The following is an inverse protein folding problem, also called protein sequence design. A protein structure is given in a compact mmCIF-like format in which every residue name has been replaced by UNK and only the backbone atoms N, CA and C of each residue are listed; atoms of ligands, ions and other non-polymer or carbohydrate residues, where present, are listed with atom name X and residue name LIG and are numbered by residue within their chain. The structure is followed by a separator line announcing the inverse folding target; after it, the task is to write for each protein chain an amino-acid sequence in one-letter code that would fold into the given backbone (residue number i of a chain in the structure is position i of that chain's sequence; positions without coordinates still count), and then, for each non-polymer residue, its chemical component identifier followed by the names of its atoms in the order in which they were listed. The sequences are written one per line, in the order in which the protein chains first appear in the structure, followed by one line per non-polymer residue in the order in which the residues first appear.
data_IF_280399645445
#
_entry.id   IF_280399645445
#
_cell.length_a   1.000
_cell.length_b   1.000
_cell.length_c   1.000
_cell.angle_alpha   90.00
_cell.angle_beta   90.00
_cell.angle_gamma   90.00
#
_symmetry.space_group_name_H-M   'P 1'
#
loop_
_entity.id
_entity.type
_entity.pdbx_description
1 polymer ?
#
# COMPACT_ATOMS: atom_id res chain seq x y z
N UNK A 1 0.23 0.31 8.31
CA UNK A 1 0.27 0.68 9.78
C UNK A 1 -0.20 1.93 10.08
N UNK A 2 -1.70 2.76 9.20
CA UNK A 2 -2.84 3.06 9.48
C UNK A 2 -3.63 3.27 10.53
N UNK A 3 -4.22 1.31 10.20
CA UNK A 3 -5.00 0.70 11.22
C UNK A 3 -4.42 0.66 12.57
N UNK A 4 -3.33 0.81 13.21
CA UNK A 4 -3.16 0.67 14.35
C UNK A 4 -3.40 1.72 15.32
N UNK A 5 -3.37 2.89 15.05
CA UNK A 5 -3.58 3.96 15.89
C UNK A 5 -5.06 4.52 15.48
N UNK A 6 -6.22 3.77 14.77
CA UNK A 6 -7.05 3.98 14.97
C UNK A 6 -8.22 3.10 15.92
N UNK A 7 -7.54 2.03 15.84
CA UNK A 7 -8.16 1.03 16.60
C UNK A 7 -8.51 1.29 18.11
N UNK A 8 -7.78 2.45 18.09
CA UNK A 8 -7.62 2.10 19.86
C UNK A 8 -8.96 3.16 20.58
N UNK A 9 -9.76 3.37 20.23
CA UNK A 9 -11.02 3.88 20.50
C UNK A 9 -12.63 3.57 20.03
N UNK A 10 -12.64 2.32 19.05
CA UNK A 10 -13.77 1.84 18.38
C UNK A 10 -14.05 0.43 18.43
N UNK A 11 -15.23 0.02 19.08
CA UNK A 11 -15.38 -1.17 19.98
C UNK A 11 -15.87 -2.54 18.56
N UNK A 12 -15.84 -2.30 17.12
CA UNK A 12 -16.20 -3.14 16.35
C UNK A 12 -15.40 -3.27 14.92
N UNK A 13 -15.13 -5.51 15.19
CA UNK A 13 -14.80 -5.66 14.04
C UNK A 13 -15.19 -5.41 12.59
N UNK A 14 -16.49 -4.63 12.67
CA UNK A 14 -16.75 -3.93 11.30
C UNK A 14 -16.73 -3.15 10.99
N UNK A 15 -15.93 -1.74 12.30
CA UNK A 15 -15.15 -0.70 11.10
C UNK A 15 -13.73 -1.32 10.92
N UNK A 16 -13.32 -2.31 11.53
CA UNK A 16 -11.58 -2.47 10.64
C UNK A 16 -11.96 -3.21 9.93
N UNK A 17 -12.96 -4.15 9.40
CA UNK A 17 -12.97 -4.76 8.20
C UNK A 17 -13.89 -3.41 7.23
N UNK A 18 -14.55 -2.69 7.51
CA UNK A 18 -14.84 -1.48 6.27
C UNK A 18 -13.73 -0.42 6.18
N UNK A 19 -12.59 -0.88 6.99
CA UNK A 19 -11.09 0.11 6.42
C UNK A 19 -10.92 -1.09 5.63
N UNK A 20 -10.57 -1.91 5.79
CA UNK A 20 -9.74 -3.12 4.91
C UNK A 20 -10.42 -2.86 3.86
N UNK A 21 -11.70 -2.92 3.34
CA UNK A 21 -12.56 -3.18 2.05
C UNK A 21 -12.27 -1.87 1.54
N UNK A 22 -12.37 -0.62 1.88
CA UNK A 22 -11.37 0.85 1.40
C UNK A 22 -10.26 0.88 0.86
N UNK A 23 -9.24 0.35 2.07
CA UNK A 23 -8.10 0.53 1.91
C UNK A 23 -7.81 -0.95 0.37
N UNK A 24 -8.45 -2.25 0.22
CA UNK A 24 -8.53 -2.96 -0.92
C UNK A 24 -9.22 -2.26 -2.13
N UNK A 25 -10.00 -2.07 -1.74
CA UNK A 25 -10.67 -0.75 -3.21
C UNK A 25 -9.84 0.29 -3.89
N UNK A 26 -9.41 0.99 -2.82
CA UNK A 26 -8.23 1.80 -3.57
C UNK A 26 -7.17 1.09 -4.62
N UNK A 27 -6.53 0.05 -3.67
CA UNK A 27 -5.43 -0.67 -4.07
C UNK A 27 -5.63 -1.27 -5.37
N UNK A 28 -7.08 -1.59 -5.46
CA UNK A 28 -7.57 -2.53 -6.84
C UNK A 28 -8.29 -1.84 -7.72
N UNK A 29 -8.50 -0.13 -7.72
CA UNK A 29 -8.60 0.99 -8.51
C UNK A 29 -7.04 1.43 -9.37
N UNK A 30 -6.14 1.23 -7.90
CA UNK A 30 -4.76 1.88 -9.01
C UNK A 30 -4.75 0.42 -10.01
N UNK A 31 -4.25 -0.73 -9.55
CA UNK A 31 -4.47 -1.88 -10.53
C UNK A 31 -4.74 -1.76 -12.16
N UNK A 32 -5.96 -1.57 -11.82
CA UNK A 32 -7.00 -1.79 -12.93
C UNK A 32 -6.55 -0.49 -13.89
N UNK A 33 -6.42 1.24 -12.98
CA UNK A 33 -5.71 2.13 -13.74
C UNK A 33 -4.86 1.93 -14.57
N UNK A 34 -3.79 1.96 -13.89
CA UNK A 34 -2.55 1.85 -14.16
C UNK A 34 -2.66 0.47 -15.23
N UNK A 35 -2.85 -0.69 -14.95
CA UNK A 35 -2.47 -1.83 -15.36
C UNK A 35 -3.48 -1.10 -17.09
N UNK A 36 -4.48 -1.06 -17.11
CA UNK A 36 -5.63 -0.61 -18.07
C UNK A 36 -4.30 0.26 -19.22
N UNK A 37 -3.77 1.42 -18.34
CA UNK A 37 -3.24 2.82 -19.10
C UNK A 37 -2.15 1.55 -20.03
N UNK A 38 -1.22 0.33 -19.28
CA UNK A 38 -0.23 -0.20 -19.70
C UNK A 38 -0.96 -1.06 -20.87
N UNK A 39 -2.14 -1.84 -20.59
CA UNK A 39 -2.54 -2.80 -22.15
C UNK A 39 -3.01 -2.00 -23.03
N UNK A 40 -3.21 -1.07 -22.95
CA UNK A 40 -4.04 0.33 -24.10
C UNK A 40 -2.70 1.12 -24.48
N UNK A 41 -2.09 1.44 -23.81
CA UNK A 41 -0.57 2.14 -24.64
C UNK A 41 1.03 1.63 -25.04
N UNK A 42 0.12 0.10 -25.25
CA UNK A 42 1.28 -0.51 -26.03
C UNK A 42 2.63 -0.16 -25.77
N UNK A 43 2.92 -0.15 -24.79
CA UNK A 43 4.38 -0.10 -24.13
C UNK A 43 5.71 0.68 -24.69
N UNK A 44 5.70 1.74 -24.48
CA UNK A 44 7.32 2.28 -24.39
C UNK A 44 7.40 3.27 -23.91
N UNK A 45 6.60 4.00 -22.67
CA UNK A 45 6.88 4.96 -22.00
C UNK A 45 7.46 4.50 -20.48
N UNK A 46 7.44 3.02 -20.26
CA UNK A 46 7.94 2.66 -18.99
C UNK A 46 8.76 2.16 -18.97
N UNK A 47 9.68 1.61 -20.04
CA UNK A 47 11.11 0.94 -19.70
C UNK A 47 12.11 1.88 -19.82
N UNK A 48 11.38 3.45 -19.60
CA UNK A 48 12.49 4.69 -19.02
C UNK A 48 12.43 4.70 -17.66
N UNK A 49 13.86 4.74 -17.03
CA UNK A 49 13.70 4.69 -15.43
C UNK A 49 12.99 5.89 -14.84
N UNK A 50 12.51 6.53 -15.34
CA UNK A 50 11.33 7.49 -14.82
C UNK A 50 10.06 6.22 -13.82
N UNK A 51 9.55 4.95 -14.19
CA UNK A 51 8.96 4.59 -13.36
C UNK A 51 9.50 4.28 -11.96
N UNK A 52 10.07 3.26 -12.27
CA UNK A 52 11.29 2.84 -11.16
C UNK A 52 11.77 4.15 -10.54
N UNK A 53 12.39 5.26 -11.06
CA UNK A 53 12.32 6.39 -10.11
C UNK A 53 11.27 6.96 -9.38
N UNK A 54 9.98 7.28 -9.80
CA UNK A 54 8.53 6.93 -9.62
C UNK A 54 8.36 6.29 -8.17
N UNK A 55 8.41 4.83 -8.19
CA UNK A 55 8.38 4.04 -7.08
C UNK A 55 9.43 4.05 -6.03
N UNK A 56 10.50 4.38 -6.62
CA UNK A 56 11.61 4.95 -5.30
C UNK A 56 10.80 5.98 -4.76
N UNK A 57 11.03 7.00 -5.46
CA UNK A 57 10.56 8.56 -4.61
C UNK A 57 9.42 7.95 -3.93
N UNK A 58 8.32 7.73 -4.01
CA UNK A 58 7.17 6.62 -3.32
C UNK A 58 7.59 6.03 -1.87
N UNK A 59 8.75 5.40 -2.35
CA UNK A 59 9.06 4.21 -1.00
C UNK A 59 9.63 5.34 0.11
N UNK A 60 10.45 6.52 -0.41
CA UNK A 60 11.05 7.81 0.16
C UNK A 60 10.16 8.41 0.77
N UNK A 61 8.85 9.06 0.50
CA UNK A 61 7.83 9.58 1.05
C UNK A 61 7.12 8.74 1.89
N UNK A 62 6.66 7.79 1.79
CA UNK A 62 6.14 7.10 2.94
C UNK A 62 6.80 6.75 3.87
N UNK A 63 8.37 6.28 3.74
CA UNK A 63 9.21 5.82 4.97
C UNK A 63 9.62 7.46 5.53
N UNK A 64 9.60 8.26 5.07
CA UNK A 64 9.64 9.57 5.77
C UNK A 64 8.35 10.17 6.51
N UNK A 65 7.40 9.98 5.67
CA UNK A 65 5.90 9.68 6.49
C UNK A 65 5.44 9.07 7.67
N UNK A 66 5.89 7.87 7.69
CA UNK A 66 5.89 6.95 8.17
C UNK A 66 6.93 7.31 9.68
N UNK A 67 8.06 7.99 9.78
CA UNK A 67 8.76 8.38 10.83
C UNK A 67 8.27 9.95 11.03
N UNK A 68 7.51 10.75 10.36
CA UNK A 68 6.93 11.60 11.01
C UNK A 68 5.69 11.61 11.79
N UNK A 69 5.17 10.23 11.25
CA UNK A 69 3.87 10.56 12.48
C UNK A 69 4.00 9.79 13.93
N UNK A 70 5.02 8.39 13.36
CA UNK A 70 5.55 8.73 14.74
C UNK A 70 6.22 9.37 15.56
N UNK A 71 6.28 10.39 15.42
CA UNK A 71 6.35 11.90 15.98
C UNK A 71 5.34 12.91 16.77
N UNK A 72 4.22 12.50 15.98
CA UNK A 72 3.16 13.49 16.03
C UNK A 72 2.38 12.78 17.41
N UNK A 73 1.72 13.83 18.10
CA UNK A 73 1.11 13.57 19.67
C UNK A 73 -0.29 13.02 18.45
N UNK A 74 -0.87 11.88 19.09
CA UNK A 74 -2.25 11.07 18.96
C UNK A 74 -3.41 12.00 18.38
N UNK A 75 -3.23 12.26 16.98
CA UNK A 75 -4.41 13.62 16.15
C UNK A 75 -5.84 12.87 17.15
N UNK A 76 -6.54 14.12 18.12
CA UNK A 76 -7.46 13.85 18.46
C UNK A 76 -8.91 13.77 17.34
N UNK A 77 -9.04 12.40 16.86
CA UNK A 77 -9.97 12.19 15.92
C UNK A 77 -10.96 12.62 16.83
N UNK A 78 -11.86 13.54 15.83
CA UNK A 78 -13.20 14.21 16.30
C UNK A 78 -14.42 12.78 16.01
N UNK A 79 -15.01 12.00 16.88
CA UNK A 79 -16.14 11.00 16.59
C UNK A 79 -17.13 11.96 15.42
N UNK A 80 -17.24 10.84 14.36
CA UNK A 80 -18.08 10.99 12.93
C UNK A 80 -17.48 11.43 12.32
N UNK A 81 -16.15 11.15 11.55
CA UNK A 81 -15.93 11.53 10.51
C UNK A 81 -15.12 10.72 9.60
N UNK A 82 -15.66 10.35 8.99
CA UNK A 82 -15.56 9.23 8.51
C UNK A 82 -13.70 8.55 7.89
N UNK A 83 -13.17 7.43 8.49
CA UNK A 83 -11.63 7.12 8.20
C UNK A 83 -11.46 6.46 7.12
N UNK A 84 -12.62 6.23 6.33
CA UNK A 84 -12.54 5.81 4.59
C UNK A 84 -11.65 6.26 3.92
N UNK A 85 -11.85 7.40 3.86
CA UNK A 85 -10.75 8.64 2.66
C UNK A 85 -9.65 7.78 2.86
N UNK A 86 -8.55 8.06 4.89
CA UNK A 86 -7.54 7.69 4.18
C UNK A 86 -6.75 6.15 4.01
N UNK A 87 -7.60 5.24 4.34
CA UNK A 87 -7.27 3.65 4.03
C UNK A 87 -7.43 3.58 2.71
N UNK A 88 -8.44 4.05 1.87
CA UNK A 88 -8.51 4.62 0.24
C UNK A 88 -7.57 5.04 -0.15
N UNK A 89 -6.77 5.84 0.45
CA UNK A 89 -5.62 6.91 -0.75
C UNK A 89 -4.30 6.12 -0.10
N UNK A 90 -4.77 5.60 1.44
CA UNK A 90 -2.91 4.39 1.31
C UNK A 90 -3.63 3.25 0.80
N UNK A 91 -4.73 2.73 0.08
CA UNK A 91 -4.64 1.67 -0.69
C UNK A 91 -3.78 1.93 -2.05
N UNK A 92 -4.65 2.94 -2.75
CA UNK A 92 -4.20 3.83 -3.64
C UNK A 92 -2.46 3.73 -3.73
N UNK A 93 -1.67 4.64 -2.98
CA UNK A 93 -0.21 4.78 -2.92
C UNK A 93 0.34 3.29 -2.63
N UNK A 94 -0.06 2.59 -1.71
CA UNK A 94 0.55 1.59 -1.63
C UNK A 94 0.06 -0.07 -2.87
N UNK A 95 -1.10 0.54 -3.76
CA UNK A 95 -1.10 -0.23 -4.98
C UNK A 95 0.27 0.02 -5.96
N UNK A 96 0.29 1.85 -6.01
CA UNK A 96 1.04 2.31 -7.20
C UNK A 96 2.75 1.38 -6.78
N UNK A 97 2.75 1.72 -5.66
CA UNK A 97 4.63 1.69 -4.99
C UNK A 97 4.50 -0.35 -5.48
N UNK A 98 3.92 -1.13 -4.52
CA UNK A 98 3.76 -2.34 -4.39
C UNK A 98 3.91 -3.11 -5.31
N UNK A 99 2.97 -3.44 -5.86
CA UNK A 99 2.06 -4.11 -7.22
C UNK A 99 2.22 -3.71 -8.69
N UNK A 100 2.67 -2.62 -9.05
CA UNK A 100 2.69 -2.24 -10.48
C UNK A 100 3.71 -2.80 -11.20
N UNK A 101 4.87 -3.03 -10.55
CA UNK A 101 5.87 -3.83 -10.94
C UNK A 101 5.76 -5.27 -11.62
N UNK A 102 5.23 -5.90 -10.53
CA UNK A 102 5.00 -7.07 -10.89
C UNK A 102 3.89 -7.87 -11.85
N UNK A 103 3.29 -6.56 -11.78
CA UNK A 103 2.10 -6.59 -12.84
C UNK A 103 2.41 -6.50 -13.90
N UNK A 104 3.47 -5.22 -14.08
CA UNK A 104 4.05 -5.01 -15.30
C UNK A 104 5.49 -5.88 -15.95
N UNK A 105 5.97 -7.12 -15.39
CA UNK A 105 6.89 -8.39 -15.63
C UNK A 105 5.51 -9.05 -16.39
N UNK A 106 4.38 -9.17 -15.45
CA UNK A 106 3.66 -10.63 -16.25
C UNK A 106 3.35 -10.42 -17.06
N UNK A 107 2.43 -8.80 -17.39
CA UNK A 107 1.91 -8.42 -18.75
C UNK A 107 3.19 -8.51 -20.04
N UNK A 108 4.40 -8.06 -19.73
CA UNK A 108 5.24 -8.03 -20.37
C UNK A 108 5.72 -9.88 -20.89
N UNK A 109 5.49 -10.14 -20.21
CA UNK A 109 5.85 -12.05 -20.68
C UNK A 109 5.07 -12.28 -21.15
N UNK A 110 3.47 -12.11 -21.33
CA UNK A 110 2.34 -12.47 -21.77
C UNK A 110 1.48 -12.07 -22.98
N UNK A 111 1.95 -12.54 -23.69
CA UNK A 111 1.44 -12.28 -25.43
C UNK A 111 0.35 -11.89 -25.44
N UNK A 112 -0.79 -13.04 -24.23
CA UNK A 112 -2.46 -12.90 -25.20
C UNK A 112 -3.04 -11.69 -24.16
N UNK A 113 -3.58 -10.97 -24.64
CA UNK A 113 -4.68 -10.15 -24.08
C UNK A 113 -5.70 -10.29 -23.29
N UNK A 114 -6.31 -11.72 -23.78
CA UNK A 114 -7.49 -12.19 -22.94
C UNK A 114 -6.93 -12.80 -21.40
N UNK A 115 -5.83 -13.41 -21.60
CA UNK A 115 -5.06 -14.06 -20.56
C UNK A 115 -4.42 -13.26 -19.09
N UNK A 116 -4.35 -12.29 -19.94
CA UNK A 116 -3.98 -10.42 -19.58
C UNK A 116 -4.61 -10.04 -18.27
N UNK A 117 -6.22 -10.18 -19.02
CA UNK A 117 -7.38 -9.35 -18.31
C UNK A 117 -7.99 -10.15 -17.24
N UNK A 118 -8.00 -11.63 -17.83
CA UNK A 118 -7.95 -12.55 -17.03
C UNK A 118 -7.14 -12.55 -15.46
N UNK A 119 -5.84 -12.57 -15.69
CA UNK A 119 -4.77 -12.25 -14.51
C UNK A 119 -5.07 -11.37 -13.44
N UNK A 120 -5.15 -9.67 -14.11
CA UNK A 120 -5.63 -8.85 -13.42
C UNK A 120 -6.97 -9.00 -12.76
N UNK A 121 -7.98 -9.61 -13.44
CA UNK A 121 -9.27 -10.04 -12.35
C UNK A 121 -8.99 -11.32 -11.22
N UNK A 122 -8.51 -12.16 -11.65
CA UNK A 122 -7.98 -12.99 -10.29
C UNK A 122 -7.00 -12.30 -9.22
N UNK A 123 -5.91 -11.66 -10.05
CA UNK A 123 -4.90 -10.68 -9.15
C UNK A 123 -5.78 -9.91 -7.96
N UNK A 124 -7.05 -9.16 -8.95
CA UNK A 124 -7.67 -7.71 -8.24
C UNK A 124 -8.53 -8.10 -7.28
N UNK A 125 -9.64 -9.44 -7.43
CA UNK A 125 -10.00 -9.95 -6.51
C UNK A 125 -9.69 -10.71 -5.40
N UNK A 126 -8.08 -11.63 -5.52
CA UNK A 126 -7.47 -11.72 -4.60
C UNK A 126 -7.05 -11.03 -3.71
N UNK A 127 -6.43 -9.54 -4.32
CA UNK A 127 -5.83 -8.46 -3.46
C UNK A 127 -7.48 -8.31 -2.30
N UNK A 128 -8.21 -8.03 -3.00
CA UNK A 128 -9.68 -7.72 -2.30
C UNK A 128 -9.45 -8.49 -1.10
N UNK A 129 -9.43 -9.86 -1.77
CA UNK A 129 -9.97 -11.09 -0.65
C UNK A 129 -8.99 -10.74 1.15
N UNK A 130 -7.59 -11.39 0.48
CA UNK A 130 -6.16 -10.72 1.13
C UNK A 130 -6.17 -9.47 1.66
N UNK A 131 -6.34 -8.26 1.28
CA UNK A 131 -6.67 -7.59 2.54
C UNK A 131 -7.76 -7.06 3.17
N UNK A 132 -9.02 -7.82 3.00
CA UNK A 132 -10.12 -7.98 3.63
C UNK A 132 -9.99 -9.03 4.91
N UNK A 133 -8.85 -10.52 4.79
CA UNK A 133 -8.77 -11.02 5.24
C UNK A 133 -7.37 -10.64 6.68
N UNK A 134 -6.80 -10.30 5.85
CA UNK A 134 -5.43 -9.28 6.90
C UNK A 134 -6.38 -8.46 7.76
N UNK A 135 -7.14 -7.66 7.15
CA UNK A 135 -7.54 -6.36 7.65
C UNK A 135 -8.46 -7.00 9.25
N UNK A 136 -9.06 -8.33 8.67
CA UNK A 136 -9.99 -9.31 10.11
C UNK A 136 -9.17 -9.66 11.23
N UNK A 137 -7.97 -10.48 10.29
CA UNK A 137 -6.92 -11.15 11.30
C UNK A 137 -6.18 -10.30 12.46
N UNK A 138 -5.65 -9.07 11.98
CA UNK A 138 -4.75 -8.22 12.55
C UNK A 138 -6.33 -6.90 13.76
N UNK A 139 -7.81 -7.63 13.05
CA UNK A 139 -8.11 -6.68 13.99
C UNK A 139 -8.95 -7.30 15.77
N UNK A 140 -8.79 -9.35 15.56
CA UNK A 140 -9.08 -9.55 16.94
C UNK A 140 -7.85 -9.78 17.78
N UNK A 141 -6.43 -9.99 17.42
CA UNK A 141 -5.53 -10.01 18.28
C UNK A 141 -4.80 -8.60 18.70
N UNK A 142 -5.26 -7.42 18.22
CA UNK A 142 -5.09 -5.91 18.71
C UNK A 142 -5.98 -5.60 19.81
N UNK A 143 -7.10 -5.84 19.82
CA UNK A 143 -8.11 -5.90 20.46
C UNK A 143 -8.15 -6.54 21.90
N UNK A 144 -7.02 -7.47 22.24
CA UNK A 144 -7.90 -8.23 23.47
C UNK A 144 -6.05 -8.30 24.40
N UNK A 145 -4.72 -8.75 23.48
CA UNK A 145 -3.59 -8.99 24.30
C UNK A 145 -2.30 -9.00 23.49
N UNK A 146 -1.65 -7.49 23.24
CA UNK A 146 -0.29 -7.47 23.03
C UNK A 146 -0.14 -6.07 23.62
N UNK A 147 0.61 -5.98 25.03
CA UNK A 147 1.00 -4.90 25.85
C UNK A 147 2.84 -4.97 24.78
N UNK A 148 2.71 -4.63 23.62
CA UNK A 148 4.14 -5.05 23.00
C UNK A 148 4.76 -3.51 23.25
N UNK A 149 5.87 -3.59 24.26
CA UNK A 149 6.78 -2.49 24.07
C UNK A 149 6.68 -1.63 23.76
N UNK A 150 6.54 -0.04 23.94
CA UNK A 150 6.71 0.93 22.63
C UNK A 150 7.90 0.74 22.56
N UNK A 151 9.31 0.71 23.10
CA UNK A 151 10.49 0.27 22.33
C UNK A 151 10.58 -0.20 21.08
N UNK A 152 9.70 -1.63 21.09
CA UNK A 152 9.70 -3.22 20.04
C UNK A 152 8.84 -2.47 18.89
N UNK A 153 8.10 -2.09 18.91
CA UNK A 153 7.04 -1.19 18.08
C UNK A 153 7.88 -0.17 17.64
N UNK A 154 8.60 0.94 18.51
CA UNK A 154 9.45 2.17 17.74
C UNK A 154 10.25 1.46 16.85
N UNK A 155 11.28 0.41 17.16
CA UNK A 155 12.35 -0.22 16.75
C UNK A 155 12.09 -0.60 14.94
N UNK A 156 10.51 -1.71 15.39
CA UNK A 156 10.54 -2.03 14.17
C UNK A 156 10.35 -0.77 12.95
N UNK A 157 9.28 0.00 13.29
CA UNK A 157 8.73 0.83 12.83
C UNK A 157 10.05 1.90 11.81
N UNK A 158 11.18 2.39 12.71
CA UNK A 158 11.88 3.07 12.56
C UNK A 158 13.03 2.60 11.73
N UNK A 159 13.68 1.01 11.68
CA UNK A 159 14.22 0.28 10.76
C UNK A 159 13.38 -0.35 9.66
N UNK A 160 12.27 -0.41 9.29
CA UNK A 160 11.75 -0.34 8.28
C UNK A 160 11.31 0.31 7.14
N UNK A 161 11.16 1.68 7.79
CA UNK A 161 11.08 3.34 7.37
C UNK A 161 12.68 3.64 6.95
N UNK A 162 13.65 3.09 7.43
CA UNK A 162 15.37 3.89 7.17
C UNK A 162 15.42 2.74 5.81
N UNK A 163 15.14 1.55 5.73
CA UNK A 163 15.64 0.53 4.67
C UNK A 163 14.67 0.80 3.80
N UNK A 164 13.29 1.27 3.45
CA UNK A 164 12.64 1.90 2.28
C UNK A 164 13.02 3.03 2.08
N UNK A 165 14.11 4.14 3.06
CA UNK A 165 14.37 5.07 2.42
C UNK A 165 15.34 5.23 1.82
N UNK A 166 16.33 4.14 2.15
CA UNK A 166 17.53 3.54 1.69
C UNK A 166 17.56 2.71 0.21
N UNK A 167 16.66 2.28 0.12
CA UNK A 167 15.86 1.39 -1.11
C UNK A 167 15.22 2.22 -2.01
N UNK A 168 14.62 2.98 -1.80
CA UNK A 168 13.87 3.82 -2.80
C UNK A 168 14.97 5.09 -3.13
N UNK A 169 16.02 5.67 -2.43
CA UNK A 169 17.08 6.55 -2.61
C UNK A 169 17.64 5.96 -3.65
N UNK A 170 18.31 4.63 -2.94
CA UNK A 170 19.11 3.85 -4.07
C UNK A 170 18.36 3.43 -5.68
N UNK A 171 17.44 2.84 -5.78
CA UNK A 171 16.11 3.12 -7.09
C UNK A 171 16.36 4.51 -7.65
N UNK A 172 15.99 5.21 -7.04
CA UNK A 172 16.04 6.63 -7.63
C UNK A 172 17.32 6.90 -8.40
N UNK A 173 18.34 7.18 -7.59
CA UNK A 173 20.22 7.21 -7.91
C UNK A 173 20.07 5.75 -9.04
N UNK A 174 19.68 4.95 -9.30
CA UNK A 174 20.18 3.92 -9.75
C UNK A 174 19.26 4.01 -11.60
N UNK A 175 18.18 4.91 -11.52
CA UNK A 175 17.32 5.21 -12.82
C UNK A 175 16.97 6.11 -13.64
N UNK A 176 17.68 7.73 -12.67
CA UNK A 176 17.93 9.07 -12.86
C UNK A 176 19.72 9.34 -13.96
N UNK A 177 20.10 8.31 -13.47
CA UNK A 177 21.18 8.46 -14.34
C UNK A 177 22.05 7.42 -15.35
N UNK A 178 20.55 7.31 -16.54
CA UNK A 178 20.86 6.43 -17.55
C UNK A 178 19.71 7.25 -18.32
#
# INVERSE_FOLDING_TARGET
MAVSNLISRRDTLAEAMRDGIYWGLGHTTTLVVVGSIILLGRVTFLTSGYFEAAVGLMLVVMGISRLLDQRRPPARVRPGVAPSRAAYAVGLLHGLAGSGALVLLVMSEIRDPWLSVLYFAVFGIGSILGMFIVAGLCSVPFTKRMRISRVLKVSTVTLSSLLCIGYGGWMIYGNVRW
#
